data_IF_134145484240
#
_entry.id   IF_134145484240
#
_cell.length_a   1.000
_cell.length_b   1.000
_cell.length_c   1.000
_cell.angle_alpha   90.00
_cell.angle_beta   90.00
_cell.angle_gamma   90.00
#
_symmetry.space_group_name_H-M   'P 1'
#
loop_
_entity.id
_entity.type
_entity.pdbx_description
1 polymer ?
#
# COMPACT_ATOMS: atom_id res chain seq x y z
N UNK A 1 -3.76 13.51 -20.74
CA UNK A 1 -3.49 12.30 -20.34
C UNK A 1 -2.61 12.26 -18.60
N UNK A 2 -2.82 10.97 -17.97
CA UNK A 2 -2.13 11.43 -16.61
C UNK A 2 -0.85 10.97 -16.99
N UNK A 3 0.17 11.68 -17.14
CA UNK A 3 1.56 10.61 -17.40
C UNK A 3 2.39 9.95 -16.40
N UNK A 4 1.96 9.12 -15.78
CA UNK A 4 3.37 8.46 -14.82
C UNK A 4 4.24 8.32 -15.53
N UNK A 5 5.74 8.38 -14.59
CA UNK A 5 6.74 8.33 -14.86
C UNK A 5 6.82 6.63 -15.12
N UNK A 6 8.31 6.38 -15.69
CA UNK A 6 7.98 4.45 -15.61
C UNK A 6 8.60 3.82 -14.16
N UNK A 7 9.16 4.95 -13.65
CA UNK A 7 9.08 4.46 -11.86
C UNK A 7 7.87 4.34 -11.20
N UNK A 8 7.33 5.05 -11.31
CA UNK A 8 5.93 5.11 -10.60
C UNK A 8 5.21 3.95 -11.22
N UNK A 9 5.08 3.73 -12.72
CA UNK A 9 4.11 2.42 -12.94
C UNK A 9 5.11 1.53 -12.39
N UNK A 10 6.07 1.24 -12.36
CA UNK A 10 7.17 0.08 -11.64
C UNK A 10 6.74 -0.41 -10.26
N UNK A 11 7.14 0.74 -9.53
CA UNK A 11 7.17 0.65 -8.27
C UNK A 11 5.28 0.45 -7.33
N UNK A 12 4.87 0.74 -8.49
CA UNK A 12 3.21 0.71 -7.88
C UNK A 12 2.46 -0.77 -8.61
N UNK A 13 3.23 -1.15 -9.86
CA UNK A 13 2.83 -2.49 -10.11
C UNK A 13 3.80 -3.53 -9.01
N UNK A 14 4.85 -3.25 -8.20
CA UNK A 14 5.76 -4.15 -7.53
C UNK A 14 4.71 -4.79 -6.30
N UNK A 15 3.95 -3.60 -5.94
CA UNK A 15 3.07 -3.16 -5.19
C UNK A 15 1.84 -4.11 -4.75
N UNK A 16 1.58 -3.99 -6.58
CA UNK A 16 0.07 -4.44 -6.94
C UNK A 16 -0.06 -5.96 -6.91
N UNK A 17 1.31 -6.47 -7.86
CA UNK A 17 1.48 -7.83 -7.94
C UNK A 17 1.55 -8.48 -6.32
N UNK A 18 2.30 -7.82 -5.97
CA UNK A 18 2.22 -8.31 -4.23
C UNK A 18 0.95 -8.39 -3.65
N UNK A 19 0.41 -7.11 -3.38
CA UNK A 19 -1.58 -7.56 -2.81
C UNK A 19 -2.06 -8.43 -3.41
N UNK A 20 -1.95 -8.32 -5.05
CA UNK A 20 -2.73 -9.36 -5.52
C UNK A 20 -2.61 -11.06 -5.46
N UNK A 21 -0.87 -11.41 -4.84
CA UNK A 21 -0.89 -13.10 -4.57
C UNK A 21 -1.58 -13.56 -3.45
N UNK A 22 -1.67 -12.22 -2.53
CA UNK A 22 -2.92 -12.88 -1.42
C UNK A 22 -4.83 -12.70 -2.03
N UNK A 23 -5.99 -14.05 -1.97
CA UNK A 23 -6.56 -13.50 -1.66
C UNK A 23 -7.60 -12.90 -0.70
N UNK A 24 -8.62 -12.12 -1.27
CA UNK A 24 -9.35 -10.45 0.00
C UNK A 24 -9.94 -11.55 0.61
N UNK A 25 -9.28 -12.56 1.64
CA UNK A 25 -9.82 -12.63 2.68
C UNK A 25 -9.04 -12.34 3.88
N UNK A 26 -9.68 -12.61 5.31
CA UNK A 26 -8.79 -12.42 6.67
C UNK A 26 -7.43 -13.09 6.77
N UNK A 27 -7.08 -14.11 5.96
CA UNK A 27 -5.68 -14.67 6.16
C UNK A 27 -5.12 -14.35 5.08
N UNK A 28 -5.31 -13.82 3.68
CA UNK A 28 -4.76 -13.53 2.81
C UNK A 28 -4.35 -12.05 3.14
N UNK A 29 -5.21 -11.34 3.98
CA UNK A 29 -4.95 -9.96 4.24
C UNK A 29 -4.43 -10.20 5.52
N UNK A 30 -3.78 -10.93 6.21
CA UNK A 30 -2.79 -11.00 7.84
C UNK A 30 -1.66 -11.32 6.90
N UNK A 31 -1.58 -12.20 6.12
CA UNK A 31 -0.17 -12.35 4.74
C UNK A 31 0.08 -11.66 4.49
N UNK A 32 -0.57 -10.50 4.32
CA UNK A 32 -0.45 -9.19 3.12
C UNK A 32 0.37 -8.58 4.15
N UNK A 33 -0.16 -7.94 5.02
CA UNK A 33 0.08 -7.23 6.27
C UNK A 33 1.68 -7.91 6.96
N UNK A 34 1.70 -9.11 7.21
CA UNK A 34 3.15 -9.71 7.53
C UNK A 34 4.17 -9.70 6.97
N UNK A 35 4.17 -9.69 5.23
CA UNK A 35 5.28 -8.90 4.52
C UNK A 35 4.84 -7.77 4.13
N UNK A 36 4.13 -6.22 4.60
CA UNK A 36 4.09 -5.26 3.79
C UNK A 36 5.40 -4.60 4.10
N UNK A 37 6.59 -4.90 5.33
CA UNK A 37 7.23 -4.05 5.52
C UNK A 37 8.38 -4.05 4.35
N UNK A 38 8.49 -4.83 3.31
CA UNK A 38 9.70 -5.42 2.49
C UNK A 38 8.67 -4.33 1.10
N UNK A 39 7.66 -4.01 1.19
CA UNK A 39 7.09 -3.24 0.00
C UNK A 39 6.78 -2.30 0.20
N UNK A 40 6.81 -1.99 1.77
CA UNK A 40 6.59 -0.56 2.30
C UNK A 40 7.41 0.79 1.56
N UNK A 41 8.62 0.77 1.31
CA UNK A 41 9.70 1.90 0.62
C UNK A 41 9.10 2.20 -0.78
N UNK A 42 8.98 0.86 -1.59
CA UNK A 42 8.31 1.08 -2.53
C UNK A 42 7.27 1.77 -2.75
N UNK A 43 5.74 1.55 -2.13
CA UNK A 43 4.78 1.95 -1.38
C UNK A 43 5.00 4.15 -1.64
N UNK A 44 6.35 3.94 -0.80
CA UNK A 44 6.63 4.90 0.29
C UNK A 44 6.92 5.94 -1.30
N UNK A 45 7.79 5.64 -1.93
CA UNK A 45 8.42 6.62 -3.10
C UNK A 45 7.41 6.52 -4.49
N UNK A 46 6.17 6.02 -4.28
CA UNK A 46 5.47 6.05 -5.45
C UNK A 46 4.34 7.47 -4.50
N UNK A 47 4.41 7.08 -3.47
CA UNK A 47 3.90 8.15 -2.26
C UNK A 47 4.44 9.80 -2.80
N UNK A 48 5.94 9.96 -2.75
CA UNK A 48 6.70 10.75 -2.30
C UNK A 48 6.49 11.44 -3.81
N UNK A 49 6.44 10.69 -4.85
CA UNK A 49 6.73 10.90 -6.54
C UNK A 49 5.57 11.10 -6.80
N UNK A 50 4.03 11.01 -6.69
CA UNK A 50 3.13 10.93 -6.82
C UNK A 50 2.19 11.96 -6.68
N UNK A 51 1.73 12.81 -7.25
CA UNK A 51 0.65 14.21 -7.23
C UNK A 51 -0.11 13.19 -6.80
N UNK A 52 -1.52 13.87 -6.23
CA UNK A 52 -3.07 13.55 -5.61
C UNK A 52 -3.75 12.79 -6.58
N UNK A 53 -3.41 13.61 -8.05
CA UNK A 53 -4.26 13.18 -9.60
C UNK A 53 -4.14 11.74 -10.09
N UNK A 54 -2.30 11.65 -9.85
CA UNK A 54 -1.68 10.42 -10.18
C UNK A 54 -1.96 9.06 -9.53
N UNK A 55 -1.93 9.89 -8.07
CA UNK A 55 -2.43 8.56 -6.71
C UNK A 55 -3.53 8.13 -7.28
N UNK A 56 -4.96 8.98 -7.53
CA UNK A 56 -5.82 8.53 -7.93
C UNK A 56 -5.99 7.79 -9.10
N UNK A 57 -5.37 7.83 -10.31
CA UNK A 57 -4.93 7.18 -11.47
C UNK A 57 -4.41 5.61 -10.28
N UNK A 58 -3.52 5.65 -10.41
CA UNK A 58 -2.47 4.51 -9.49
C UNK A 58 -3.45 3.47 -9.20
N UNK A 59 -4.32 4.29 -8.24
CA UNK A 59 -5.30 3.79 -7.36
C UNK A 59 -6.66 2.53 -8.27
N UNK A 60 -6.89 3.42 -9.55
CA UNK A 60 -7.41 3.23 -10.48
C UNK A 60 -7.54 2.07 -11.43
N UNK A 61 -6.18 2.41 -12.06
CA UNK A 61 -5.18 1.67 -12.84
C UNK A 61 -4.81 -0.11 -12.07
N UNK A 62 -4.34 0.26 -10.46
CA UNK A 62 -3.58 -0.94 -9.56
C UNK A 62 -4.40 -1.08 -8.45
N UNK A 63 -5.65 -1.99 -8.91
CA UNK A 63 -6.70 -2.37 -7.58
C UNK A 63 -6.12 -2.60 -6.46
N UNK A 64 -5.04 -3.87 -6.50
CA UNK A 64 -3.83 -4.74 -5.49
C UNK A 64 -3.22 -3.38 -4.81
N UNK A 65 -2.82 -2.31 -5.55
CA UNK A 65 -1.87 -1.20 -4.94
C UNK A 65 -3.33 -0.18 -4.25
N UNK A 66 -3.86 -0.31 -4.39
CA UNK A 66 -5.40 0.30 -3.76
C UNK A 66 -5.72 -0.27 -2.30
N UNK A 67 -5.91 -1.73 -2.52
CA UNK A 67 -6.14 -2.55 -1.45
C UNK A 67 -4.78 -2.20 -0.45
N UNK A 68 -3.35 -2.52 -1.06
CA UNK A 68 -2.43 -2.24 0.41
C UNK A 68 -2.50 -0.82 0.68
N UNK A 69 -3.12 -0.07 0.08
CA UNK A 69 -3.34 1.50 0.61
C UNK A 69 -4.11 1.65 1.42
N UNK A 70 -5.50 1.03 1.91
CA UNK A 70 -6.55 0.59 2.70
C UNK A 70 -6.04 0.40 3.85
N UNK A 71 -5.00 -0.76 3.30
CA UNK A 71 -4.47 -1.48 4.99
C UNK A 71 -3.68 -0.83 5.52
N UNK A 72 -2.38 0.12 4.80
CA UNK A 72 -2.31 0.78 5.49
C UNK A 72 -2.46 1.95 6.05
N UNK A 73 -3.81 2.39 5.64
CA UNK A 73 -4.74 3.43 6.84
C UNK A 73 -5.72 2.97 7.47
N UNK A 74 -6.38 1.63 7.11
CA UNK A 74 -6.46 1.34 8.67
C UNK A 74 -5.61 0.84 9.57
N UNK A 75 -4.24 0.14 9.42
CA UNK A 75 -3.26 0.29 10.48
C UNK A 75 -2.91 1.33 11.37
N UNK A 76 -3.09 2.77 10.14
CA UNK A 76 -2.48 4.22 10.92
C UNK A 76 -3.39 4.41 11.93
N UNK A 77 -4.61 4.20 11.20
CA UNK A 77 -6.14 4.94 11.66
C UNK A 77 -5.70 3.91 13.18
N UNK A 78 -5.66 2.56 13.13
CA UNK A 78 -6.00 1.52 14.75
C UNK A 78 -4.95 1.91 15.40
N UNK A 79 -3.51 2.74 15.45
CA UNK A 79 -2.67 3.64 15.89
C UNK A 79 -3.02 4.38 16.47
N UNK A 80 -3.42 5.30 15.56
CA UNK A 80 -4.69 6.39 16.09
C UNK A 80 -5.42 6.64 17.44
N UNK A 81 -6.74 5.28 16.36
CA UNK A 81 -7.22 5.25 17.71
C UNK A 81 -6.71 4.68 19.01
N UNK A 82 -6.36 4.07 19.14
CA UNK A 82 -5.14 3.38 20.06
C UNK A 82 -5.93 2.15 20.36
N UNK A 83 -6.35 1.81 19.45
CA UNK A 83 -6.37 -0.08 18.81
C UNK A 83 -5.61 -1.05 18.86
N UNK A 84 -4.23 -0.65 17.95
CA UNK A 84 -3.13 -1.14 17.72
C UNK A 84 -1.94 -0.55 18.76
N UNK A 85 -2.03 -1.37 19.60
CA UNK A 85 -1.02 -1.04 20.65
C UNK A 85 0.51 -0.99 20.14
N UNK A 86 1.50 0.63 19.12
CA UNK A 86 2.63 0.17 18.98
C UNK A 86 3.08 -0.10 20.35
N UNK A 87 4.16 -1.63 20.37
CA UNK A 87 4.64 -1.08 21.58
C UNK A 87 5.79 -0.03 21.40
N UNK A 88 5.63 -0.09 22.36
CA UNK A 88 6.89 1.26 22.40
C UNK A 88 8.51 0.68 23.20
N UNK A 89 9.01 0.68 21.91
CA UNK A 89 10.62 0.44 22.20
C UNK A 89 11.28 -0.45 23.50
N UNK A 90 11.80 -1.27 23.58
CA UNK A 90 12.40 -1.80 25.32
C UNK A 90 14.00 -1.32 24.74
#
# INVERSE_FOLDING_TARGET
MIDLTAEQQQLAKIVHDYACRFPPTEDGDAQLLQGCYDYMEAFKQVLDSSSKVQMDYICLQYPGFFRFATWMELLAQGIADGVIEVPKDH
#
